data_IF_689523503472
#
_entry.id   IF_689523503472
#
_cell.length_a   1.000
_cell.length_b   1.000
_cell.length_c   1.000
_cell.angle_alpha   90.00
_cell.angle_beta   90.00
_cell.angle_gamma   90.00
#
_symmetry.space_group_name_H-M   'P 1'
#
loop_
_entity.id
_entity.type
_entity.pdbx_description
1 polymer ?
#
# COMPACT_ATOMS: atom_id res chain seq x y z
N UNK A 1 26.29 2.54 -9.60
CA UNK A 1 25.33 2.28 -8.70
C UNK A 1 23.65 2.91 -9.03
N UNK A 2 23.25 3.48 -9.86
CA UNK A 2 21.21 3.70 -10.08
C UNK A 2 21.23 2.58 -10.52
N UNK A 3 21.66 1.49 -11.65
CA UNK A 3 21.52 0.28 -12.18
C UNK A 3 21.45 -0.59 -11.20
N UNK A 4 21.95 -1.02 -10.35
CA UNK A 4 22.21 -1.72 -9.27
C UNK A 4 21.08 -1.42 -8.12
N UNK A 5 20.80 -0.38 -7.79
CA UNK A 5 19.61 -0.11 -6.92
C UNK A 5 18.16 -0.26 -7.86
N UNK A 6 18.35 -0.17 -9.39
CA UNK A 6 16.38 -0.06 -10.06
C UNK A 6 16.87 -2.09 -10.23
N UNK A 7 17.83 -2.33 -10.31
CA UNK A 7 17.83 -4.14 -10.40
C UNK A 7 17.60 -4.91 -8.78
N UNK A 8 18.03 -3.85 -7.64
CA UNK A 8 17.69 -4.55 -6.76
C UNK A 8 16.43 -4.32 -6.42
N UNK A 9 15.71 -2.71 -6.85
CA UNK A 9 14.35 -2.83 -6.71
C UNK A 9 13.46 -3.92 -7.54
N UNK A 10 13.68 -3.98 -9.06
CA UNK A 10 13.23 -4.96 -9.63
C UNK A 10 13.45 -6.51 -9.56
N UNK A 11 14.38 -6.69 -8.66
CA UNK A 11 14.57 -8.53 -8.20
C UNK A 11 13.78 -8.78 -7.17
N UNK A 12 13.53 -7.68 -5.89
CA UNK A 12 13.13 -7.13 -4.81
C UNK A 12 11.61 -8.27 -4.88
N UNK A 13 11.51 -9.26 -3.90
CA UNK A 13 9.97 -10.00 -3.67
C UNK A 13 8.78 -9.06 -3.98
N UNK A 14 8.87 -7.91 -2.76
CA UNK A 14 7.71 -7.06 -2.73
C UNK A 14 7.38 -6.63 -4.10
N UNK A 15 8.58 -5.77 -5.15
CA UNK A 15 8.27 -5.39 -6.30
C UNK A 15 7.07 -6.69 -7.67
N UNK A 16 7.89 -7.60 -7.27
CA UNK A 16 6.90 -8.50 -8.09
C UNK A 16 5.82 -9.07 -7.48
N UNK A 17 5.43 -9.13 -6.21
CA UNK A 17 3.77 -8.98 -6.01
C UNK A 17 3.23 -7.77 -6.40
N UNK A 18 3.50 -6.92 -5.65
CA UNK A 18 3.46 -5.59 -6.07
C UNK A 18 2.62 -5.36 -7.79
N UNK A 19 3.52 -6.03 -8.43
CA UNK A 19 3.11 -5.74 -9.93
C UNK A 19 2.75 -6.94 -10.28
N UNK A 20 2.35 -8.33 -9.41
CA UNK A 20 1.58 -9.36 -9.62
C UNK A 20 -0.05 -8.86 -9.42
N UNK A 21 0.26 -7.94 -8.00
CA UNK A 21 -1.20 -7.36 -7.52
C UNK A 21 -1.98 -5.98 -9.03
N UNK A 22 -0.73 -5.76 -9.84
CA UNK A 22 -1.41 -4.49 -10.45
C UNK A 22 -2.00 -5.45 -11.75
N UNK A 23 -1.15 -6.44 -12.14
CA UNK A 23 -1.41 -7.69 -13.51
C UNK A 23 -2.83 -8.00 -13.26
N UNK A 24 -3.51 -8.12 -11.95
CA UNK A 24 -4.34 -8.90 -11.69
C UNK A 24 -5.83 -7.90 -11.16
N UNK A 25 -5.71 -6.67 -11.70
CA UNK A 25 -6.62 -6.13 -10.76
C UNK A 25 -7.92 -6.27 -11.55
N UNK A 26 -7.69 -6.28 -13.04
CA UNK A 26 -9.04 -6.43 -13.37
C UNK A 26 -9.86 -7.78 -13.45
N UNK A 27 -8.92 -8.65 -13.17
CA UNK A 27 -9.40 -10.09 -12.95
C UNK A 27 -9.48 -10.91 -12.13
N UNK A 28 -9.12 -10.32 -10.61
CA UNK A 28 -9.07 -11.23 -9.62
C UNK A 28 -9.34 -9.95 -8.15
N UNK A 29 -10.87 -10.61 -7.83
CA UNK A 29 -11.40 -9.89 -6.48
C UNK A 29 -10.30 -9.37 -5.38
N UNK A 30 -9.57 -10.32 -5.29
CA UNK A 30 -8.20 -10.05 -4.07
C UNK A 30 -7.41 -9.07 -4.58
N UNK A 31 -7.06 -9.14 -5.72
CA UNK A 31 -6.24 -7.49 -6.25
C UNK A 31 -7.11 -6.18 -6.50
N UNK A 32 -8.36 -6.27 -6.41
CA UNK A 32 -9.37 -5.28 -6.68
C UNK A 32 -9.51 -4.80 -5.03
N UNK A 33 -9.29 -5.97 -4.16
CA UNK A 33 -9.57 -5.70 -2.98
C UNK A 33 -8.38 -4.78 -2.15
N UNK A 34 -7.81 -5.01 -2.83
CA UNK A 34 -6.18 -4.57 -1.93
C UNK A 34 -6.15 -2.87 -2.45
N UNK A 35 -6.71 -2.57 -3.71
CA UNK A 35 -6.45 -0.94 -4.26
C UNK A 35 -8.16 -0.78 -3.63
N UNK A 36 -8.99 -1.47 -3.59
CA UNK A 36 -10.10 -0.35 -2.77
C UNK A 36 -9.76 -0.49 -1.67
N UNK A 37 -9.03 -1.15 -0.65
CA UNK A 37 -9.01 -0.53 0.47
C UNK A 37 -7.74 0.55 1.08
N UNK A 38 -7.45 1.06 -0.14
CA UNK A 38 -6.92 1.99 -0.28
C UNK A 38 -7.24 2.98 0.62
N UNK A 39 -6.87 4.17 1.49
CA UNK A 39 -6.96 6.28 1.44
C UNK A 39 -7.04 6.85 0.34
N UNK A 40 -8.85 7.14 0.25
CA UNK A 40 -9.34 7.52 -0.48
C UNK A 40 -9.63 9.13 -0.16
N UNK A 41 -9.45 10.28 -1.02
CA UNK A 41 -10.01 11.45 -0.42
C UNK A 41 -11.04 11.97 -0.66
N UNK A 42 -12.09 12.24 0.39
CA UNK A 42 -13.22 12.85 0.95
C UNK A 42 -12.99 14.28 0.52
N UNK A 43 -14.13 14.33 0.33
CA UNK A 43 -15.44 16.09 0.20
C UNK A 43 -14.52 16.94 1.90
N UNK A 44 -14.94 17.84 1.83
CA UNK A 44 -14.33 18.66 3.02
C UNK A 44 -12.74 18.84 3.18
N UNK A 45 -11.74 18.71 2.37
CA UNK A 45 -10.56 18.81 2.90
C UNK A 45 -9.82 20.31 3.47
N UNK A 46 -10.31 21.08 3.01
CA UNK A 46 -10.67 22.43 3.64
C UNK A 46 -11.00 22.64 4.71
N UNK A 47 -11.77 21.95 5.60
CA UNK A 47 -13.01 21.54 6.73
C UNK A 47 -12.09 20.59 7.68
N UNK A 48 -10.88 20.25 7.14
CA UNK A 48 -10.64 19.76 8.00
C UNK A 48 -10.37 18.15 7.85
N UNK A 49 -11.11 17.68 6.64
CA UNK A 49 -11.13 15.88 6.46
C UNK A 49 -9.85 15.24 5.87
N UNK A 50 -8.99 15.38 6.65
CA UNK A 50 -7.45 14.91 6.41
C UNK A 50 -6.91 13.08 6.58
N UNK A 51 -7.85 12.92 7.08
CA UNK A 51 -7.64 10.84 7.33
C UNK A 51 -8.78 10.39 6.66
N UNK A 52 -7.79 9.46 5.43
CA UNK A 52 -7.93 8.75 4.45
C UNK A 52 -7.63 7.73 4.59
N UNK A 53 -8.57 6.67 5.36
CA UNK A 53 -7.70 5.29 6.06
C UNK A 53 -8.30 4.40 5.32
N UNK A 54 -9.42 4.57 4.84
CA UNK A 54 -9.67 3.44 3.23
C UNK A 54 -10.34 1.85 4.93
N UNK A 55 -10.20 1.13 4.11
CA UNK A 55 -10.93 -0.63 4.51
C UNK A 55 -9.85 -1.45 5.36
N UNK A 56 -9.99 -1.49 5.87
CA UNK A 56 -8.72 -2.20 6.84
C UNK A 56 -8.51 -3.54 6.85
N UNK A 57 -9.88 -4.13 7.16
CA UNK A 57 -10.43 -5.38 6.79
C UNK A 57 -10.27 -6.03 5.44
N UNK A 58 -10.63 -5.44 4.58
CA UNK A 58 -10.66 -5.64 3.06
C UNK A 58 -9.30 -5.59 2.62
N UNK A 59 -8.00 -5.38 2.87
CA UNK A 59 -6.72 -5.14 3.12
C UNK A 59 -5.95 -7.06 3.60
N UNK A 60 -6.04 -6.44 4.86
CA UNK A 60 -5.46 -7.84 5.53
C UNK A 60 -6.13 -9.32 4.94
N UNK A 61 -7.30 -9.19 4.81
CA UNK A 61 -7.80 -10.39 4.29
C UNK A 61 -8.14 -10.55 2.69
N UNK A 62 -7.72 -9.91 2.11
CA UNK A 62 -7.30 -10.57 0.92
C UNK A 62 -5.97 -11.09 0.48
N UNK A 63 -6.04 -12.23 -0.12
CA UNK A 63 -5.11 -13.38 -0.40
C UNK A 63 -4.81 -13.19 -2.29
N UNK A 64 -3.85 -13.16 -2.06
CA UNK A 64 -2.90 -13.35 -3.62
C UNK A 64 -2.28 -14.80 -3.92
N UNK A 65 -2.81 -15.60 -4.34
CA UNK A 65 -2.28 -17.42 -4.76
C UNK A 65 -1.03 -17.14 -4.93
N UNK A 66 -0.12 -18.06 -4.99
CA UNK A 66 1.24 -18.30 -5.49
C UNK A 66 1.06 -18.88 -7.23
N UNK A 67 1.64 -18.10 -8.16
CA UNK A 67 1.71 -18.71 -9.08
C UNK A 67 3.11 -19.59 -9.41
N UNK A 68 2.63 -20.91 -9.81
CA UNK A 68 3.24 -22.30 -10.50
C UNK A 68 4.20 -21.89 -10.84
N UNK A 69 5.61 -22.97 -10.07
CA UNK A 69 6.67 -22.82 -10.27
C UNK A 69 7.63 -21.14 -10.00
N UNK A 70 6.80 -20.29 -9.18
CA UNK A 70 7.62 -19.17 -9.02
C UNK A 70 7.47 -18.69 -7.53
N UNK A 71 8.63 -17.74 -7.28
CA UNK A 71 8.16 -17.12 -6.30
C UNK A 71 7.04 -16.31 -5.69
N UNK A 72 6.08 -15.57 -7.04
CA UNK A 72 5.39 -14.62 -7.55
C UNK A 72 4.16 -15.42 -6.34
N UNK A 73 3.51 -14.40 -5.79
CA UNK A 73 2.08 -14.52 -5.31
C UNK A 73 2.20 -15.05 -3.74
N UNK A 74 1.49 -15.94 -2.66
CA UNK A 74 1.80 -16.25 -1.72
C UNK A 74 1.32 -15.83 -0.63
N UNK A 75 1.01 -14.45 -1.30
CA UNK A 75 0.55 -13.13 0.50
C UNK A 75 -0.26 -12.97 1.00
N UNK A 76 -0.48 -12.41 1.77
CA UNK A 76 -1.58 -11.45 1.95
C UNK A 76 -1.37 -9.78 2.14
N UNK A 77 -2.03 -9.23 1.73
CA UNK A 77 -2.24 -7.75 2.39
C UNK A 77 -2.06 -7.32 3.45
N UNK A 78 -1.11 -6.53 3.64
CA UNK A 78 -0.30 -5.63 4.39
C UNK A 78 -1.05 -4.37 4.59
N UNK A 79 -1.39 -4.06 5.55
CA UNK A 79 -2.40 -2.70 6.12
C UNK A 79 -1.27 -1.81 6.09
N UNK A 80 -0.88 -0.43 5.46
CA UNK A 80 -0.05 0.42 5.81
C UNK A 80 0.16 1.91 5.74
N UNK A 81 -0.26 2.21 7.54
CA UNK A 81 -0.68 3.45 7.34
C UNK A 81 0.82 5.09 7.03
N UNK A 82 0.50 6.21 6.51
CA UNK A 82 0.98 7.26 6.21
C UNK A 82 0.64 8.57 7.08
N UNK A 83 1.40 9.64 6.99
CA UNK A 83 1.37 10.70 6.90
C UNK A 83 1.83 11.51 6.25
N UNK A 84 1.76 12.10 5.38
CA UNK A 84 2.09 13.25 4.14
C UNK A 84 1.96 14.53 4.65
N UNK A 85 2.68 15.53 4.37
CA UNK A 85 2.41 16.98 4.50
C UNK A 85 1.92 17.77 3.18
N UNK A 86 0.59 17.87 4.09
CA UNK A 86 0.06 18.63 2.77
C UNK A 86 0.33 19.99 2.61
N UNK A 87 0.54 21.33 1.53
CA UNK A 87 0.76 21.96 2.08
C UNK A 87 -0.79 23.21 1.50
N UNK A 88 -1.10 24.27 2.39
CA UNK A 88 -2.53 24.63 1.34
C UNK A 88 -1.91 25.94 1.89
N UNK A 89 -1.63 27.39 1.38
CA UNK A 89 -1.31 28.51 1.14
C UNK A 89 0.35 28.44 2.19
N UNK A 90 0.31 28.98 3.52
CA UNK A 90 1.26 28.79 4.39
C UNK A 90 0.99 28.17 5.46
N UNK A 91 0.32 27.23 5.68
CA UNK A 91 0.27 26.12 6.74
C UNK A 91 0.10 25.03 5.82
N UNK A 92 1.20 23.69 6.46
CA UNK A 92 1.45 22.75 6.32
C UNK A 92 0.33 21.30 7.18
N UNK A 93 -0.55 21.04 6.80
CA UNK A 93 -1.61 19.94 7.62
C UNK A 93 -1.06 18.55 7.00
N UNK A 94 -1.20 17.65 8.47
CA UNK A 94 -0.58 16.04 7.93
C UNK A 94 -1.74 15.56 7.40
N UNK A 95 -2.31 14.95 6.03
CA UNK A 95 -2.82 13.91 5.46
C UNK A 95 -2.78 12.74 6.26
N UNK A 96 -3.51 11.86 6.60
CA UNK A 96 -3.14 10.29 7.74
C UNK A 96 -3.75 9.77 5.94
N UNK A 97 -3.27 8.99 5.71
CA UNK A 97 -3.48 7.54 4.52
C UNK A 97 -3.22 6.52 4.39
N UNK A 98 -3.89 5.33 4.09
CA UNK A 98 -3.36 4.01 4.07
C UNK A 98 -3.32 3.54 2.93
N UNK A 99 -2.76 2.54 2.47
CA UNK A 99 -1.98 1.80 1.16
C UNK A 99 -2.20 0.54 1.84
N UNK A 100 -3.03 -0.55 1.06
CA UNK A 100 -2.70 -2.09 0.94
C UNK A 100 -1.26 -2.56 0.13
N UNK A 101 -0.31 -3.30 0.28
CA UNK A 101 0.73 -3.61 0.05
C UNK A 101 0.83 -4.86 0.03
N UNK A 102 1.92 -5.82 -0.35
CA UNK A 102 1.72 -6.70 -0.03
C UNK A 102 2.21 -7.49 1.30
N UNK A 103 2.49 -8.48 2.17
CA UNK A 103 3.22 -8.63 3.22
C UNK A 103 4.24 -8.49 3.29
N UNK A 104 5.42 -9.10 1.96
CA UNK A 104 6.39 -9.19 1.70
C UNK A 104 7.38 -7.74 1.54
N UNK A 105 6.66 -6.51 1.52
CA UNK A 105 7.25 -5.21 1.66
C UNK A 105 7.45 -5.69 2.93
N UNK A 106 8.41 -4.42 3.09
CA UNK A 106 8.99 -4.34 4.43
C UNK A 106 9.03 -2.40 4.47
N UNK A 107 8.24 -2.22 5.56
CA UNK A 107 7.89 -0.44 5.05
C UNK A 107 9.05 0.25 5.87
N UNK A 108 10.08 -0.38 6.97
CA UNK A 108 11.11 0.33 6.90
C UNK A 108 12.24 1.45 5.74
N UNK A 109 12.44 0.93 5.10
CA UNK A 109 13.01 1.42 3.95
C UNK A 109 12.20 3.02 2.94
N UNK A 110 11.36 3.31 3.35
CA UNK A 110 10.97 4.41 2.62
C UNK A 110 10.54 6.14 3.09
N UNK A 111 11.13 6.96 2.36
CA UNK A 111 10.84 7.90 2.93
C UNK A 111 9.67 8.76 3.56
N UNK A 112 8.62 8.26 2.90
CA UNK A 112 7.22 8.15 3.73
C UNK A 112 7.22 7.35 5.04
N UNK A 113 7.11 7.76 6.67
CA UNK A 113 6.99 7.14 7.90
C UNK A 113 6.44 6.47 7.34
N UNK A 114 6.30 4.68 6.60
CA UNK A 114 5.13 3.66 6.59
C UNK A 114 5.52 3.21 8.16
N UNK A 115 4.30 3.11 8.65
CA UNK A 115 3.91 2.61 9.83
C UNK A 115 2.79 1.11 9.56
N UNK A 116 3.53 -0.30 9.67
CA UNK A 116 2.58 -1.28 9.66
C UNK A 116 1.79 -1.58 10.59
N UNK A 117 0.41 -1.59 10.43
CA UNK A 117 -0.64 -1.08 10.89
C UNK A 117 -0.75 -2.83 11.71
N UNK A 118 -0.47 -2.79 13.20
CA UNK A 118 -0.82 -3.86 13.57
C UNK A 118 -2.21 -3.91 15.06
N UNK A 119 -2.98 -4.67 14.74
CA UNK A 119 -3.96 -4.70 15.31
C UNK A 119 -4.80 -3.73 15.90
N UNK A 120 -5.81 -2.90 15.27
CA UNK A 120 -6.76 -2.26 16.24
C UNK A 120 -7.96 -2.81 16.78
N UNK A 121 -7.30 -3.18 17.49
CA UNK A 121 -8.80 -3.98 18.86
C UNK A 121 -9.61 -2.60 19.06
#
# INVERSE_FOLDING_TARGET
MLLNLLMQTASNKCYKDAMYTYENLASFNWATKMLDSYGKPESGILLGNLNWIGEYDECVNAYAPQKENTSIGGFHGKYCTMQIPFQFGNKSMPISTAVCLPDTCNPSTHPFNISGGSNST
#
